data_IF_766842718795
#
_entry.id   IF_766842718795
#
_cell.length_a   1.000
_cell.length_b   1.000
_cell.length_c   1.000
_cell.angle_alpha   90.00
_cell.angle_beta   90.00
_cell.angle_gamma   90.00
#
_symmetry.space_group_name_H-M   'P 1'
#
loop_
_entity.id
_entity.type
_entity.pdbx_description
1 polymer ?
#
# COMPACT_ATOMS: atom_id res chain seq x y z
N UNK A 1 -7.84 31.00 9.06
CA UNK A 1 -9.23 30.01 7.96
C UNK A 1 -8.13 29.27 6.84
N UNK A 2 -7.19 29.94 6.40
CA UNK A 2 -5.92 29.62 4.84
C UNK A 2 -5.51 28.60 4.93
N UNK A 3 -4.71 28.01 6.32
CA UNK A 3 -3.55 27.30 6.39
C UNK A 3 -4.44 25.86 6.27
N UNK A 4 -5.14 25.39 7.41
CA UNK A 4 -6.31 23.90 7.42
C UNK A 4 -6.58 23.88 5.81
N UNK A 5 -7.44 24.85 4.98
CA UNK A 5 -7.65 24.17 4.08
C UNK A 5 -6.68 24.18 2.59
N UNK A 6 -5.88 24.71 2.86
CA UNK A 6 -3.86 24.51 2.34
C UNK A 6 -3.65 22.97 2.18
N UNK A 7 -3.50 22.37 3.40
CA UNK A 7 -2.84 21.58 3.66
C UNK A 7 -4.05 20.47 3.53
N UNK A 8 -4.98 20.45 3.64
CA UNK A 8 -6.30 19.42 3.62
C UNK A 8 -6.36 19.20 1.63
N UNK A 9 -6.16 20.42 0.74
CA UNK A 9 -6.18 20.35 -1.02
C UNK A 9 -4.45 19.63 -1.15
N UNK A 10 -3.59 19.64 -0.54
CA UNK A 10 -2.77 19.33 -0.32
C UNK A 10 -2.41 17.78 -0.27
N UNK A 11 -3.28 17.46 0.53
CA UNK A 11 -3.65 16.24 1.28
C UNK A 11 -4.14 15.39 0.00
N UNK A 12 -5.36 15.85 -0.10
CA UNK A 12 -6.00 15.47 -1.06
C UNK A 12 -5.43 14.95 -3.03
N UNK A 13 -4.38 16.47 -3.15
CA UNK A 13 -3.85 16.33 -4.21
C UNK A 13 -2.45 15.16 -4.14
N UNK A 14 -2.22 14.55 -2.83
CA UNK A 14 -0.77 13.85 -2.51
C UNK A 14 -1.50 12.65 -2.87
N UNK A 15 -2.82 12.25 -2.54
CA UNK A 15 -3.40 11.11 -2.55
C UNK A 15 -3.66 10.61 -4.15
N UNK A 16 -3.69 11.47 -5.28
CA UNK A 16 -3.83 11.12 -6.38
C UNK A 16 -3.01 10.64 -7.48
N UNK A 17 -1.60 10.38 -6.55
CA UNK A 17 -0.39 10.35 -7.34
C UNK A 17 -0.44 8.65 -6.99
N UNK A 18 -1.17 8.33 -7.33
CA UNK A 18 -0.64 6.35 -8.21
C UNK A 18 -0.19 6.19 -9.32
N UNK A 19 0.83 6.48 -9.10
CA UNK A 19 1.60 6.75 -10.70
C UNK A 19 1.39 4.97 -11.22
N UNK A 20 0.43 4.67 -12.74
CA UNK A 20 0.48 2.84 -13.15
C UNK A 20 1.81 2.77 -13.16
N UNK A 21 2.87 3.30 -13.57
CA UNK A 21 4.55 2.77 -13.64
C UNK A 21 4.34 1.76 -12.09
N UNK A 22 4.09 2.54 -10.58
CA UNK A 22 4.41 1.14 -9.58
C UNK A 22 3.21 0.52 -9.41
N UNK A 23 2.48 0.10 -10.43
CA UNK A 23 2.10 -0.99 -10.06
C UNK A 23 2.47 -2.23 -10.58
N UNK A 24 3.12 -1.79 -11.77
CA UNK A 24 4.14 -2.54 -13.22
C UNK A 24 5.38 -2.83 -12.38
N UNK A 25 5.43 -2.41 -11.60
CA UNK A 25 7.01 -3.17 -10.61
C UNK A 25 7.15 -4.83 -10.52
N UNK A 26 8.15 -5.44 -10.75
CA UNK A 26 8.34 -6.77 -10.47
C UNK A 26 7.79 -7.27 -8.87
N UNK A 27 7.97 -6.47 -7.80
CA UNK A 27 7.93 -6.27 -6.33
C UNK A 27 6.67 -6.53 -5.86
N UNK A 28 6.19 -5.44 -6.49
CA UNK A 28 4.70 -4.73 -6.51
C UNK A 28 3.57 -6.03 -6.94
N UNK A 29 3.86 -6.76 -8.25
CA UNK A 29 2.92 -7.58 -9.16
C UNK A 29 3.67 -9.13 -8.48
N UNK A 30 4.45 -9.62 -7.84
CA UNK A 30 5.00 -9.89 -6.76
C UNK A 30 3.61 -10.47 -5.65
N UNK A 31 3.43 -8.93 -4.92
CA UNK A 31 2.77 -9.03 -4.09
C UNK A 31 0.90 -9.34 -4.61
N UNK A 32 0.35 -9.26 -5.70
CA UNK A 32 -0.87 -9.57 -6.03
C UNK A 32 -0.72 -10.90 -6.78
N UNK A 33 0.37 -11.42 -7.03
CA UNK A 33 0.76 -13.33 -7.33
C UNK A 33 0.38 -13.86 -5.90
N UNK A 34 0.92 -13.33 -4.81
CA UNK A 34 1.13 -13.76 -3.59
C UNK A 34 -0.27 -13.85 -3.09
N UNK A 35 -0.97 -13.02 -3.00
CA UNK A 35 -2.68 -12.98 -2.60
C UNK A 35 -3.52 -13.43 -3.28
N UNK A 36 -3.13 -13.78 -4.51
CA UNK A 36 -4.38 -14.56 -5.53
C UNK A 36 -3.73 -15.86 -5.46
N UNK A 37 -2.71 -16.60 -5.10
CA UNK A 37 -2.27 -17.83 -4.99
C UNK A 37 -2.87 -18.45 -3.57
N UNK A 38 -3.31 -17.32 -2.67
CA UNK A 38 -3.75 -17.73 -1.47
C UNK A 38 -5.03 -17.45 -0.98
N UNK A 39 -5.98 -16.75 -1.78
CA UNK A 39 -7.02 -16.59 -1.70
C UNK A 39 -8.03 -16.71 -3.19
N UNK A 40 -7.57 -17.22 -3.80
CA UNK A 40 -8.03 -17.57 -5.08
C UNK A 40 -9.10 -16.52 -5.55
N UNK A 41 -8.17 -15.47 -5.49
CA UNK A 41 -8.94 -14.01 -6.29
C UNK A 41 -7.68 -12.85 -6.48
N UNK A 42 -7.86 -12.28 -7.25
CA UNK A 42 -6.74 -11.35 -7.76
C UNK A 42 -7.53 -10.40 -7.11
N UNK A 43 -6.65 -9.44 -5.83
CA UNK A 43 -7.14 -8.50 -5.80
C UNK A 43 -7.36 -6.95 -6.61
N UNK A 44 -8.31 -6.15 -6.32
CA UNK A 44 -8.43 -5.02 -7.26
C UNK A 44 -7.51 -3.98 -6.92
N UNK A 45 -7.40 -3.07 -7.73
CA UNK A 45 -6.52 -2.19 -7.27
C UNK A 45 -7.42 -0.93 -6.82
N UNK A 46 -6.82 -0.27 -5.92
CA UNK A 46 -7.94 0.78 -4.97
C UNK A 46 -7.19 1.75 -4.50
N UNK A 47 -7.45 2.62 -4.13
CA UNK A 47 -7.31 3.69 -3.38
C UNK A 47 -7.57 3.38 -1.63
N UNK A 48 -6.82 4.03 -0.65
CA UNK A 48 -7.39 4.31 0.71
C UNK A 48 -8.10 5.86 0.75
N UNK A 49 -9.33 6.05 0.95
CA UNK A 49 -10.21 7.01 0.92
C UNK A 49 -9.72 8.05 2.63
N UNK A 50 -9.08 6.99 3.04
CA UNK A 50 -9.09 7.73 4.32
C UNK A 50 -7.21 7.73 5.27
N UNK A 51 -6.91 8.57 6.01
CA UNK A 51 -5.42 8.44 6.86
C UNK A 51 -5.15 7.12 6.98
N UNK A 52 -3.67 6.73 6.38
CA UNK A 52 -2.97 5.73 7.32
C UNK A 52 -1.34 6.42 7.30
N UNK A 53 -0.79 5.72 8.43
CA UNK A 53 0.69 5.91 8.54
C UNK A 53 1.18 6.03 6.90
N UNK A 54 1.01 5.45 5.63
CA UNK A 54 1.76 5.30 4.99
C UNK A 54 1.51 6.90 4.02
N UNK A 55 0.10 7.76 4.54
CA UNK A 55 0.64 9.19 4.28
C UNK A 55 1.23 10.14 4.61
N UNK A 56 1.74 9.83 5.74
CA UNK A 56 2.53 10.26 6.06
C UNK A 56 4.09 9.71 6.48
N UNK A 57 4.41 8.36 5.99
CA UNK A 57 5.68 7.91 5.85
C UNK A 57 6.00 7.82 4.07
N UNK A 58 5.20 7.98 3.25
CA UNK A 58 5.68 8.07 1.56
C UNK A 58 6.83 8.82 1.51
N UNK A 59 6.04 10.54 2.09
CA UNK A 59 7.36 11.41 1.55
C UNK A 59 8.59 11.25 2.24
N UNK A 60 8.60 10.57 3.77
CA UNK A 60 9.91 10.43 4.06
C UNK A 60 11.03 8.89 3.28
N UNK A 61 10.33 8.29 2.86
CA UNK A 61 11.01 7.04 1.72
C UNK A 61 10.89 6.87 0.46
N UNK A 62 11.31 8.60 0.48
CA UNK A 62 11.57 9.04 -0.99
C UNK A 62 10.93 8.35 -2.56
N UNK A 63 9.30 8.02 -2.01
CA UNK A 63 8.55 7.40 -2.84
C UNK A 63 8.75 6.17 -3.29
N UNK A 64 9.56 5.33 -2.52
CA UNK A 64 9.10 3.84 -2.09
C UNK A 64 7.61 3.57 -2.70
N UNK A 65 7.68 2.14 -3.36
CA UNK A 65 6.16 1.47 -3.60
C UNK A 65 5.43 1.32 -2.10
N UNK A 66 4.34 2.12 -1.67
CA UNK A 66 4.07 1.44 -0.35
C UNK A 66 2.48 1.01 -1.15
N UNK A 67 1.86 -0.37 -0.45
CA UNK A 67 0.62 -1.02 -0.33
C UNK A 67 0.39 -0.94 1.00
N UNK A 68 -1.06 -0.61 1.26
CA UNK A 68 -1.55 -0.90 2.21
C UNK A 68 -2.81 -2.15 2.09
N UNK A 69 -2.36 -3.45 3.09
CA UNK A 69 -2.93 -4.64 2.86
C UNK A 69 -3.05 -5.24 3.84
N UNK A 70 -4.23 -6.01 4.05
CA UNK A 70 -4.88 -6.71 5.39
C UNK A 70 -6.37 -7.00 5.14
N UNK A 71 -6.47 -7.69 6.15
CA UNK A 71 -8.24 -7.82 6.19
C UNK A 71 -9.08 -7.22 7.21
N UNK A 72 -10.16 -6.81 6.89
CA UNK A 72 -11.32 -6.22 7.45
C UNK A 72 -12.02 -5.27 6.32
N UNK A 73 -13.29 -5.24 6.84
CA UNK A 73 -14.09 -3.99 6.27
C UNK A 73 -14.24 -2.84 6.35
N UNK A 74 -13.39 -2.08 5.32
CA UNK A 74 -13.46 -0.72 5.89
C UNK A 74 -15.21 0.03 6.51
N UNK A 75 -16.03 -0.48 6.48
CA UNK A 75 -17.89 -0.40 7.13
C UNK A 75 -17.64 -0.93 8.24
N UNK A 76 -16.32 -1.58 8.70
CA UNK A 76 -16.84 -1.95 10.07
C UNK A 76 -15.89 -1.22 10.96
N UNK A 77 -14.96 -0.49 10.44
CA UNK A 77 -13.83 -0.61 11.17
C UNK A 77 -14.12 1.27 12.27
N UNK A 78 -14.04 0.89 13.45
CA UNK A 78 -14.91 1.77 14.77
C UNK A 78 -16.10 1.85 14.55
N UNK A 79 -16.70 0.53 14.57
CA UNK A 79 -17.88 0.69 14.83
C UNK A 79 -17.80 -0.14 16.50
N UNK A 80 -18.93 -0.31 17.21
CA UNK A 80 -19.26 -1.30 18.37
C UNK A 80 -19.01 -2.60 17.77
N UNK A 81 -19.45 -2.87 16.82
CA UNK A 81 -20.16 -4.30 16.39
C UNK A 81 -18.51 -4.83 15.48
N UNK A 82 -17.47 -4.22 15.95
CA UNK A 82 -16.26 -4.29 14.54
C UNK A 82 -16.24 -5.83 14.59
N UNK A 83 -15.82 -6.58 13.34
CA UNK A 83 -15.09 -7.59 13.45
C UNK A 83 -14.18 -8.22 12.13
N UNK A 84 -13.37 -8.70 11.98
CA UNK A 84 -12.93 -9.67 10.54
C UNK A 84 -12.80 -11.21 10.83
N UNK A 85 -13.08 -11.43 9.75
CA UNK A 85 -13.64 -12.82 9.21
C UNK A 85 -12.50 -13.46 9.44
N UNK A 86 -12.50 -14.93 10.50
CA UNK A 86 -11.41 -16.01 10.88
C UNK A 86 -10.36 -16.29 9.50
N UNK A 87 -11.12 -16.74 8.51
CA UNK A 87 -10.70 -17.00 7.36
C UNK A 87 -9.75 -15.78 6.51
N UNK A 88 -9.82 -14.77 6.71
CA UNK A 88 -8.97 -13.64 6.00
C UNK A 88 -7.94 -13.41 7.18
N UNK A 89 -8.41 -13.51 8.57
CA UNK A 89 -6.93 -13.38 9.13
C UNK A 89 -5.89 -14.62 8.80
N UNK A 90 -6.60 -15.61 8.74
CA UNK A 90 -5.62 -17.11 8.34
C UNK A 90 -4.83 -16.53 7.20
N UNK A 91 -5.72 -16.05 5.96
CA UNK A 91 -5.12 -15.86 4.61
C UNK A 91 -4.12 -14.48 4.93
N UNK A 92 -4.39 -13.73 5.70
CA UNK A 92 -3.22 -12.38 6.00
C UNK A 92 -2.07 -13.22 6.35
N UNK A 93 -1.81 -14.48 7.75
CA UNK A 93 -0.95 -14.52 8.01
C UNK A 93 -0.01 -15.31 6.94
N UNK A 94 -0.62 -16.46 6.33
CA UNK A 94 0.26 -17.04 5.16
C UNK A 94 0.94 -15.90 4.32
N UNK A 95 -0.27 -14.76 3.90
CA UNK A 95 0.04 -13.72 2.89
C UNK A 95 1.68 -12.68 3.20
N UNK A 96 1.23 -12.72 4.94
CA UNK A 96 2.75 -11.73 5.35
C UNK A 96 3.80 -12.73 5.51
N UNK A 97 3.41 -14.14 5.52
CA UNK A 97 4.84 -15.03 6.29
C UNK A 97 5.13 -15.40 4.42
N UNK A 98 4.63 -15.54 3.30
CA UNK A 98 4.97 -15.32 2.05
C UNK A 98 6.32 -13.94 1.83
N UNK A 99 5.70 -12.98 2.15
CA UNK A 99 5.95 -11.44 1.62
C UNK A 99 7.34 -11.51 2.50
N UNK A 100 7.64 -12.14 3.97
CA UNK A 100 9.21 -11.91 4.74
C UNK A 100 9.75 -12.91 3.87
N UNK A 101 9.57 -14.23 3.58
CA UNK A 101 10.19 -14.86 2.92
C UNK A 101 10.38 -14.49 1.50
N UNK A 102 9.79 -13.18 1.02
CA UNK A 102 10.07 -12.91 -0.50
C UNK A 102 11.49 -11.93 -0.81
N UNK A 103 12.46 -13.29 -1.39
CA UNK A 103 13.70 -12.90 -1.91
C UNK A 103 12.93 -11.70 -3.06
N UNK A 104 13.53 -10.51 -2.81
CA UNK A 104 13.69 -9.00 -3.71
C UNK A 104 14.86 -9.43 -4.32
N UNK A 105 14.87 -9.95 -5.71
CA UNK A 105 16.62 -9.84 -6.36
C UNK A 105 17.13 -8.11 -6.19
N UNK A 106 17.96 -8.20 -5.03
CA UNK A 106 18.60 -6.81 -4.80
C UNK A 106 19.14 -6.19 -6.24
N UNK A 107 19.41 -6.57 -7.04
CA UNK A 107 19.74 -5.57 -8.31
C UNK A 107 19.13 -4.52 -8.77
N UNK A 108 17.80 -5.04 -8.76
CA UNK A 108 16.72 -4.45 -9.28
C UNK A 108 16.80 -2.82 -8.37
N UNK A 109 17.25 -2.34 -7.38
CA UNK A 109 17.04 -1.89 -6.15
C UNK A 109 17.62 -0.43 -6.42
N UNK A 110 19.04 -0.72 -7.18
CA UNK A 110 20.22 0.33 -7.45
C UNK A 110 19.77 0.96 -8.48
N UNK A 111 19.51 0.25 -9.43
CA UNK A 111 19.61 1.30 -11.14
C UNK A 111 18.46 2.01 -11.03
N UNK A 112 17.29 1.95 -10.35
CA UNK A 112 16.25 2.69 -11.10
C UNK A 112 15.40 3.76 -10.07
N UNK A 113 16.19 3.81 -9.23
CA UNK A 113 16.14 5.28 -8.19
C UNK A 113 16.28 6.59 -8.96
N UNK A 114 15.66 7.62 -9.12
CA UNK A 114 15.78 8.65 -9.84
C UNK A 114 16.41 9.25 -8.80
N UNK A 115 17.51 10.11 -9.09
CA UNK A 115 18.43 10.78 -8.15
C UNK A 115 17.44 11.87 -7.87
N UNK A 116 17.69 11.91 -6.24
CA UNK A 116 17.33 13.15 -5.09
C UNK A 116 17.63 14.59 -6.18
N UNK A 117 16.31 14.99 -6.46
CA UNK A 117 16.78 16.91 -6.63
C UNK A 117 16.92 16.84 -5.59
N UNK A 118 18.03 17.73 -5.20
CA UNK A 118 18.58 18.78 -4.38
C UNK A 118 17.89 20.05 -4.54
N UNK A 119 16.86 20.65 -3.88
CA UNK A 119 16.84 21.77 -4.13
C UNK A 119 16.26 21.94 -2.32
#
# INVERSE_FOLDING_TARGET
MGTINRLLQQWKAGQARQTTAVLTLPPVQRVFDIVEDITGTRPAVGTAPYFSDASALQPLINGAPTLILGPGELTAMHQTDEYCEVVKLRDAVRIYEALIHMSVDADARLAALPAVAEE
#
